data_IF_084817653320
#
_entry.id   IF_084817653320
#
_cell.length_a   1.000
_cell.length_b   1.000
_cell.length_c   1.000
_cell.angle_alpha   90.00
_cell.angle_beta   90.00
_cell.angle_gamma   90.00
#
_symmetry.space_group_name_H-M   'P 1'
#
loop_
_entity.id
_entity.type
_entity.pdbx_description
1 polymer ?
#
# COMPACT_ATOMS: atom_id res chain seq x y z
N UNK A 1 34.47 -31.31 1.77
CA UNK A 1 33.60 -31.56 0.43
C UNK A 1 32.51 -31.08 1.11
N UNK A 2 31.81 -31.97 2.07
CA UNK A 2 30.70 -32.17 2.74
C UNK A 2 30.36 -30.51 3.34
N UNK A 3 31.40 -30.24 4.11
CA UNK A 3 31.05 -29.68 5.30
C UNK A 3 30.98 -27.45 4.29
N UNK A 4 31.59 -27.59 2.78
CA UNK A 4 31.66 -26.50 1.84
C UNK A 4 30.23 -26.31 1.46
N UNK A 5 29.95 -27.84 0.85
CA UNK A 5 28.21 -27.71 0.33
C UNK A 5 27.58 -27.67 1.35
N UNK A 6 27.24 -27.56 2.96
CA UNK A 6 26.44 -27.19 3.43
C UNK A 6 26.38 -26.05 4.05
N UNK A 7 27.57 -25.42 4.02
CA UNK A 7 27.58 -23.51 4.62
C UNK A 7 26.99 -23.00 3.34
N UNK A 8 27.12 -23.50 1.88
CA UNK A 8 26.66 -23.39 0.76
C UNK A 8 24.98 -23.23 0.79
N UNK A 9 24.70 -24.04 1.27
CA UNK A 9 23.21 -24.38 1.64
C UNK A 9 22.38 -23.35 2.25
N UNK A 10 23.27 -23.56 3.48
CA UNK A 10 22.44 -22.46 4.66
C UNK A 10 22.49 -21.29 3.66
N UNK A 11 23.92 -21.08 3.42
CA UNK A 11 23.61 -19.68 3.01
C UNK A 11 22.43 -19.00 1.85
N UNK A 12 22.21 -20.32 0.99
CA UNK A 12 21.37 -20.32 0.25
C UNK A 12 19.92 -20.10 0.79
N UNK A 13 19.79 -21.08 1.77
CA UNK A 13 18.65 -20.93 2.50
C UNK A 13 18.55 -19.38 3.16
N UNK A 14 19.36 -18.76 4.02
CA UNK A 14 19.51 -17.18 4.37
C UNK A 14 18.85 -16.58 3.57
N UNK A 15 19.68 -16.41 2.64
CA UNK A 15 19.13 -15.54 1.30
C UNK A 15 17.37 -15.55 0.59
N UNK A 16 17.10 -16.89 0.27
CA UNK A 16 15.90 -16.98 0.46
C UNK A 16 14.86 -16.52 1.50
N UNK A 17 15.36 -17.03 2.25
CA UNK A 17 14.12 -16.18 3.65
C UNK A 17 14.48 -15.19 3.47
N UNK A 18 15.58 -14.22 3.69
CA UNK A 18 15.56 -13.02 3.22
C UNK A 18 14.78 -12.40 2.12
N UNK A 19 14.85 -12.72 1.11
CA UNK A 19 14.04 -12.60 -0.12
C UNK A 19 12.45 -12.66 0.48
N UNK A 20 12.24 -13.87 0.72
CA UNK A 20 10.76 -14.34 1.25
C UNK A 20 10.22 -12.90 2.06
N UNK A 21 10.88 -12.81 3.60
CA UNK A 21 10.46 -11.83 4.29
C UNK A 21 10.19 -10.25 3.71
N UNK A 22 11.27 -10.04 3.18
CA UNK A 22 11.13 -8.56 2.04
C UNK A 22 10.07 -8.48 1.27
N UNK A 23 10.05 -9.55 0.34
CA UNK A 23 8.61 -9.71 -0.33
C UNK A 23 7.11 -9.73 0.60
N UNK A 24 7.35 -10.45 1.42
CA UNK A 24 5.96 -10.62 2.75
C UNK A 24 5.92 -9.12 3.22
N UNK A 25 7.20 -8.39 3.42
CA UNK A 25 7.12 -6.78 4.10
C UNK A 25 5.95 -6.64 3.39
N UNK A 26 6.70 -6.53 2.42
CA UNK A 26 5.53 -5.88 0.64
C UNK A 26 3.72 -6.14 0.73
N UNK A 27 3.71 -7.35 1.64
CA UNK A 27 2.18 -7.86 1.34
C UNK A 27 1.79 -7.39 2.80
N UNK A 28 2.46 -7.42 3.72
CA UNK A 28 1.83 -6.95 5.04
C UNK A 28 1.18 -5.18 4.93
N UNK A 29 0.60 -4.39 3.72
CA UNK A 29 0.03 -3.58 3.72
C UNK A 29 -1.11 -2.86 4.01
N UNK A 30 -1.55 -4.66 3.95
CA UNK A 30 -3.40 -4.60 4.00
C UNK A 30 -3.04 -4.72 5.84
N UNK A 31 -2.58 -4.78 6.63
CA UNK A 31 -3.24 -5.13 8.27
C UNK A 31 -2.69 -3.68 8.81
N UNK A 32 -1.80 -2.80 8.02
CA UNK A 32 -0.98 -1.75 9.16
C UNK A 32 -1.03 0.00 8.58
N UNK A 33 -2.35 0.16 7.68
CA UNK A 33 -2.69 1.51 7.14
C UNK A 33 -3.51 2.17 8.28
N UNK A 34 -3.73 2.97 8.65
CA UNK A 34 -4.45 4.03 9.61
C UNK A 34 -5.58 4.37 8.95
N UNK A 35 -6.69 4.10 9.87
CA UNK A 35 -7.92 4.83 9.26
C UNK A 35 -7.99 5.94 8.62
N UNK A 36 -7.19 7.01 8.98
CA UNK A 36 -6.96 8.28 8.22
C UNK A 36 -5.42 7.84 7.78
N UNK A 37 -5.50 7.77 6.01
CA UNK A 37 -4.33 7.86 4.92
C UNK A 37 -3.96 9.15 4.82
N UNK A 38 -2.38 9.60 4.82
CA UNK A 38 -1.96 10.09 4.14
C UNK A 38 -1.99 10.23 2.52
N UNK A 39 -1.68 10.87 1.73
CA UNK A 39 -1.72 10.77 0.09
C UNK A 39 -1.04 9.35 -0.41
N UNK A 40 0.27 9.28 0.23
CA UNK A 40 1.17 7.99 0.24
C UNK A 40 0.66 6.85 0.60
N UNK A 41 -0.22 6.63 1.39
CA UNK A 41 -0.73 5.50 2.19
C UNK A 41 -1.93 5.53 0.65
N UNK A 42 -2.87 6.11 0.72
CA UNK A 42 -3.92 6.52 -0.22
C UNK A 42 -3.53 5.55 -1.45
N UNK A 43 -2.47 6.12 -2.20
CA UNK A 43 -1.88 5.48 -3.47
C UNK A 43 -1.28 4.07 -3.31
N UNK A 44 -0.42 3.74 -2.38
CA UNK A 44 -0.45 2.41 -1.61
C UNK A 44 -1.64 1.91 -1.57
N UNK A 45 -2.38 1.81 -0.85
CA UNK A 45 -3.93 1.20 -0.75
C UNK A 45 -4.56 0.85 -2.09
N UNK A 46 -4.51 2.13 -2.56
CA UNK A 46 -5.16 1.94 -3.98
C UNK A 46 -4.21 1.04 -5.24
N UNK A 47 -3.37 0.88 -4.87
CA UNK A 47 -2.34 0.28 -5.61
C UNK A 47 -1.70 1.22 -7.34
N UNK A 48 -1.71 2.26 -7.22
CA UNK A 48 -2.11 3.01 -8.09
C UNK A 48 -0.69 4.00 -8.49
N UNK A 49 -0.69 4.61 -9.24
CA UNK A 49 0.68 5.60 -9.64
C UNK A 49 -0.18 7.32 -8.91
N UNK A 50 1.19 8.03 -8.54
CA UNK A 50 0.13 9.89 -8.64
C UNK A 50 -0.46 10.06 -10.11
N UNK A 51 -0.10 9.67 -11.12
CA UNK A 51 -0.72 10.42 -11.94
C UNK A 51 -2.41 9.90 -12.27
N UNK A 52 -2.27 8.18 -11.45
CA UNK A 52 -3.94 7.96 -11.88
C UNK A 52 -4.66 8.48 -10.78
N UNK A 53 -3.53 8.88 -9.06
CA UNK A 53 -4.93 9.51 -8.20
C UNK A 53 -5.48 10.77 -8.64
N UNK A 54 -4.91 11.62 -9.76
CA UNK A 54 -5.61 12.39 -9.63
C UNK A 54 -7.16 12.30 -10.50
N UNK A 55 -7.18 11.17 -10.87
CA UNK A 55 -8.75 11.14 -11.76
C UNK A 55 -9.71 10.26 -10.70
N UNK A 56 -9.24 10.06 -9.42
CA UNK A 56 -9.94 9.68 -8.76
C UNK A 56 -10.21 11.23 -8.07
N UNK A 57 -9.16 11.89 -7.63
CA UNK A 57 -9.61 13.01 -6.85
C UNK A 57 -10.27 14.08 -7.55
N UNK A 58 -10.18 14.20 -8.66
CA UNK A 58 -11.21 14.76 -9.45
C UNK A 58 -13.00 14.71 -9.03
N UNK A 59 -13.35 13.32 -8.49
CA UNK A 59 -14.87 13.15 -8.47
C UNK A 59 -14.77 14.02 -6.89
N UNK A 60 -15.82 14.89 -7.10
CA UNK A 60 -16.45 15.89 -5.43
C UNK A 60 -16.81 14.77 -4.37
N UNK A 61 -17.41 13.39 -4.56
CA UNK A 61 -17.98 12.82 -3.91
C UNK A 61 -16.39 11.64 -3.46
N UNK A 62 -15.56 11.66 -3.92
CA UNK A 62 -14.31 10.92 -3.16
C UNK A 62 -14.36 11.32 -1.76
N UNK A 63 -13.78 10.42 -0.79
CA UNK A 63 -13.91 10.56 0.47
C UNK A 63 -12.52 11.82 0.94
N UNK A 64 -12.91 12.78 1.38
CA UNK A 64 -11.68 13.13 2.14
C UNK A 64 -12.00 14.02 2.99
N UNK A 65 -11.02 14.08 3.61
CA UNK A 65 -11.06 14.58 5.34
C UNK A 65 -9.93 16.03 4.80
N UNK A 66 -10.45 17.49 5.10
CA UNK A 66 -10.37 18.79 5.02
C UNK A 66 -10.66 19.26 5.99
N UNK A 67 -9.04 19.43 6.75
CA UNK A 67 -9.04 20.09 8.53
C UNK A 67 -8.90 21.18 8.68
N UNK A 68 -9.22 22.05 7.50
CA UNK A 68 -8.82 23.69 7.16
C UNK A 68 -7.54 24.22 7.41
N UNK A 69 -7.22 25.64 7.12
CA UNK A 69 -6.32 26.29 6.54
C UNK A 69 -5.04 25.79 7.11
N UNK A 70 -3.96 24.96 6.28
CA UNK A 70 -2.34 24.68 6.17
C UNK A 70 -2.64 23.31 7.03
N UNK A 71 -3.72 22.82 7.34
CA UNK A 71 -3.89 21.38 7.59
C UNK A 71 -3.75 19.94 6.31
N UNK A 72 -3.08 19.55 6.48
CA UNK A 72 -2.56 17.64 5.17
C UNK A 72 -4.17 17.01 5.29
N UNK A 73 -4.60 17.25 3.69
CA UNK A 73 -5.59 16.54 3.78
C UNK A 73 -5.54 15.18 4.10
N UNK A 74 -6.48 14.44 4.29
CA UNK A 74 -6.25 12.80 5.24
C UNK A 74 -7.72 12.00 4.54
N UNK A 75 -7.34 10.87 4.25
CA UNK A 75 -8.24 9.80 3.80
C UNK A 75 -9.12 9.16 4.23
N UNK A 76 -10.05 8.94 4.74
CA UNK A 76 -10.68 8.15 5.31
C UNK A 76 -10.73 6.00 4.67
N UNK A 77 -9.75 5.51 5.16
CA UNK A 77 -9.39 4.35 4.65
C UNK A 77 -10.96 3.35 4.36
N UNK A 78 -11.99 3.30 4.92
CA UNK A 78 -12.84 2.29 4.90
C UNK A 78 -13.67 3.25 3.61
N UNK A 79 -14.06 4.32 3.84
CA UNK A 79 -14.84 5.02 3.08
C UNK A 79 -14.47 5.10 1.45
N UNK A 80 -12.99 5.23 1.20
CA UNK A 80 -11.75 5.16 0.33
C UNK A 80 -12.60 3.76 -0.22
N UNK A 81 -12.24 2.86 0.14
CA UNK A 81 -12.51 1.44 -0.15
C UNK A 81 -13.55 1.16 -0.98
N UNK A 82 -14.86 1.69 0.11
CA UNK A 82 -16.34 1.38 -0.37
C UNK A 82 -16.66 2.54 -1.78
N UNK A 83 -16.29 3.16 -1.41
CA UNK A 83 -16.45 4.18 -2.63
C UNK A 83 -15.63 3.56 -4.05
N UNK A 84 -14.11 3.44 -3.84
CA UNK A 84 -13.79 2.22 -4.70
C UNK A 84 -14.44 1.27 -5.57
N UNK A 85 -15.04 0.82 -4.71
CA UNK A 85 -15.89 -0.66 -4.73
C UNK A 85 -17.27 0.23 -4.98
N UNK A 86 -17.53 1.20 -5.18
CA UNK A 86 -18.99 1.55 -5.82
C UNK A 86 -18.67 2.07 -7.15
N UNK A 87 -17.86 2.48 -7.33
CA UNK A 87 -17.55 3.65 -8.50
C UNK A 87 -16.42 2.96 -9.52
N UNK A 88 -15.44 1.78 -9.56
CA UNK A 88 -14.60 1.18 -10.52
C UNK A 88 -15.02 0.91 -12.24
N UNK A 89 -16.43 0.47 -11.76
CA UNK A 89 -17.20 0.89 -13.15
C UNK A 89 -17.32 2.40 -14.26
N UNK A 90 -17.19 2.99 -13.05
CA UNK A 90 -17.20 4.57 -14.07
C UNK A 90 -15.49 5.25 -13.92
N UNK A 91 -14.58 4.45 -13.71
CA UNK A 91 -13.29 4.88 -13.79
C UNK A 91 -12.96 4.98 -14.41
#
# INVERSE_FOLDING_TARGET
>A
MDELMQQMADKFGDMVQAVIIEKTKAIDIDQTLPLELNQKQLIKLLGCSTSTLGRFLQFKDFPRIDRGRGTQIRYPRDAVRDWYNNNWHKL
#
